data_IF_315268335702
#
_entry.id   IF_315268335702
#
_cell.length_a   1.000
_cell.length_b   1.000
_cell.length_c   1.000
_cell.angle_alpha   90.00
_cell.angle_beta   90.00
_cell.angle_gamma   90.00
#
_symmetry.space_group_name_H-M   'P 1'
#
loop_
_entity.id
_entity.type
_entity.pdbx_description
1 polymer ?
#
# COMPACT_ATOMS: atom_id res chain seq x y z
N UNK A 1 0.42 -25.66 -20.82
CA UNK A 1 0.78 -25.79 -18.65
C UNK A 1 -0.31 -25.41 -17.79
N UNK A 2 -1.18 -26.13 -17.17
CA UNK A 2 -2.63 -26.19 -16.60
C UNK A 2 -2.60 -24.62 -15.74
N UNK A 3 -3.91 -23.59 -16.08
CA UNK A 3 -4.34 -22.77 -14.53
C UNK A 3 -4.68 -23.67 -13.89
N UNK A 4 -5.06 -24.82 -13.82
CA UNK A 4 -5.57 -26.03 -12.98
C UNK A 4 -4.83 -25.82 -11.46
N UNK A 5 -3.10 -25.58 -12.11
CA UNK A 5 -2.39 -25.84 -10.77
C UNK A 5 -2.36 -24.91 -9.57
N UNK A 6 -2.41 -23.46 -10.31
CA UNK A 6 -2.90 -22.10 -9.21
C UNK A 6 -3.65 -22.33 -8.59
N UNK A 7 -5.13 -22.80 -8.65
CA UNK A 7 -6.38 -22.62 -8.46
C UNK A 7 -6.46 -23.85 -6.89
N UNK A 8 -5.75 -24.59 -6.80
CA UNK A 8 -5.13 -25.67 -6.10
C UNK A 8 -4.91 -25.33 -4.98
N UNK A 9 -3.97 -24.80 -5.41
CA UNK A 9 -3.06 -23.88 -4.17
C UNK A 9 -3.88 -23.44 -3.18
N UNK A 10 -4.85 -22.20 -3.80
CA UNK A 10 -5.51 -21.09 -2.84
C UNK A 10 -6.69 -22.56 -2.25
N UNK A 11 -7.09 -23.24 -2.61
CA UNK A 11 -8.46 -24.06 -2.52
C UNK A 11 -7.56 -25.51 -1.21
N UNK A 12 -6.00 -25.72 -1.15
CA UNK A 12 -5.93 -26.83 -0.14
C UNK A 12 -5.48 -26.22 1.16
N UNK A 13 -5.23 -24.84 0.59
CA UNK A 13 -5.38 -24.30 2.58
C UNK A 13 -6.20 -24.06 2.98
N UNK A 14 -7.59 -24.11 2.84
CA UNK A 14 -8.93 -24.05 3.11
C UNK A 14 -9.37 -25.20 4.12
N UNK A 15 -9.32 -26.54 3.18
CA UNK A 15 -9.44 -27.77 3.39
C UNK A 15 -8.51 -28.73 4.36
N UNK A 16 -7.75 -28.85 5.06
CA UNK A 16 -6.98 -29.71 5.52
C UNK A 16 -6.37 -28.83 7.07
N UNK A 17 -7.28 -28.47 7.90
CA UNK A 17 -7.00 -29.10 9.76
C UNK A 17 -8.48 -28.56 10.00
N UNK A 18 -9.10 -29.71 10.84
CA UNK A 18 -10.36 -29.68 11.65
C UNK A 18 -10.77 -28.38 12.50
N UNK A 19 -10.47 -27.18 12.19
CA UNK A 19 -10.23 -26.21 13.25
C UNK A 19 -11.49 -25.03 12.89
N UNK A 20 -12.57 -25.31 13.64
CA UNK A 20 -13.37 -24.06 13.72
C UNK A 20 -13.09 -23.23 13.71
N UNK A 21 -12.09 -22.50 13.04
CA UNK A 21 -11.48 -20.99 12.96
C UNK A 21 -12.44 -20.20 11.31
N UNK A 22 -13.29 -20.16 12.04
CA UNK A 22 -14.42 -19.27 11.26
C UNK A 22 -13.84 -17.78 10.18
N UNK A 23 -13.45 -18.74 8.73
CA UNK A 23 -13.24 -17.08 7.51
C UNK A 23 -14.33 -16.32 8.01
N UNK A 24 -13.95 -15.12 8.33
CA UNK A 24 -15.47 -13.76 8.50
C UNK A 24 -15.52 -13.05 7.31
N UNK A 25 -16.08 -13.41 6.81
CA UNK A 25 -16.79 -12.62 5.25
C UNK A 25 -17.58 -11.59 5.47
N UNK A 26 -17.58 -10.63 4.49
CA UNK A 26 -18.29 -9.61 4.61
C UNK A 26 -18.34 -8.75 3.49
N UNK A 27 -19.47 -8.38 2.86
CA UNK A 27 -19.97 -7.97 1.55
C UNK A 27 -20.40 -6.57 1.46
N UNK A 28 -20.40 -5.29 0.82
CA UNK A 28 -21.00 -4.31 0.41
C UNK A 28 -21.99 -4.78 -1.05
N UNK A 29 -23.20 -4.66 -0.48
CA UNK A 29 -24.21 -4.66 -1.97
C UNK A 29 -24.40 -3.64 -2.51
N UNK A 30 -24.98 -3.23 -3.35
CA UNK A 30 -26.13 -2.10 -3.87
C UNK A 30 -27.37 -2.44 -4.69
N UNK A 31 -27.93 -1.78 -4.59
CA UNK A 31 -29.96 -2.02 -4.90
C UNK A 31 -29.76 -0.24 -5.66
N UNK A 32 -29.85 -0.61 -7.27
CA UNK A 32 -30.34 0.68 -7.82
C UNK A 32 -31.68 1.25 -7.90
N UNK A 33 -31.25 2.44 -7.05
CA UNK A 33 -32.24 3.26 -6.87
C UNK A 33 -33.31 4.33 -8.29
N UNK A 34 -33.38 4.86 -8.51
CA UNK A 34 -33.36 5.62 -10.21
C UNK A 34 -32.69 7.09 -10.18
N UNK A 35 -31.91 7.46 -9.04
CA UNK A 35 -31.40 8.75 -9.28
C UNK A 35 -29.88 8.00 -8.54
N UNK A 36 -29.81 7.08 -7.43
CA UNK A 36 -28.73 6.59 -6.87
C UNK A 36 -28.34 5.09 -6.70
N UNK A 37 -27.61 4.58 -5.72
CA UNK A 37 -27.58 3.38 -5.13
C UNK A 37 -27.40 3.37 -4.17
N UNK A 38 -28.32 2.87 -3.26
CA UNK A 38 -28.00 2.12 -1.80
C UNK A 38 -27.79 1.18 -1.51
N UNK A 39 -26.63 1.21 -0.63
CA UNK A 39 -25.54 0.21 -0.13
C UNK A 39 -26.09 0.10 1.01
N UNK A 40 -25.35 -1.72 1.15
CA UNK A 40 -26.42 -2.86 2.40
C UNK A 40 -24.63 -3.50 3.11
N UNK A 41 -24.60 -3.13 4.11
CA UNK A 41 -23.24 -4.53 4.43
C UNK A 41 -24.14 -5.51 5.12
N UNK A 42 -23.46 -6.28 4.44
CA UNK A 42 -23.59 -8.04 4.50
C UNK A 42 -22.19 -8.80 5.62
N UNK A 43 -22.68 -9.36 7.05
CA UNK A 43 -21.81 -10.26 7.50
C UNK A 43 -22.12 -12.01 7.36
N UNK A 44 -21.37 -12.56 6.62
CA UNK A 44 -22.18 -13.84 6.19
C UNK A 44 -21.04 -15.31 6.50
N UNK A 45 -21.65 -16.44 6.69
CA UNK A 45 -20.64 -17.46 6.90
C UNK A 45 -21.25 -18.35 5.31
N UNK A 46 -22.81 -17.86 4.99
CA UNK A 46 -23.27 -18.96 3.77
C UNK A 46 -24.10 -17.63 3.33
N UNK A 47 -23.84 -17.50 1.96
CA UNK A 47 -24.43 -16.54 1.18
C UNK A 47 -24.32 -16.70 -0.50
N UNK A 48 -25.23 -16.91 -0.98
CA UNK A 48 -25.78 -17.51 -2.71
C UNK A 48 -25.33 -15.52 -3.24
N UNK A 49 -24.33 -16.04 -4.59
CA UNK A 49 -23.54 -15.09 -5.58
C UNK A 49 -25.22 -14.21 -6.41
N UNK A 50 -26.15 -13.67 -5.24
CA UNK A 50 -27.34 -13.74 -6.38
C UNK A 50 -27.53 -11.88 -6.23
N UNK A 51 -26.22 -11.31 -5.51
CA UNK A 51 -26.71 -9.68 -5.13
C UNK A 51 -25.46 -8.83 -6.12
N UNK A 52 -25.80 -7.69 -6.74
CA UNK A 52 -24.95 -7.03 -6.97
C UNK A 52 -23.88 -6.56 -6.03
N UNK A 53 -22.75 -7.13 -5.93
CA UNK A 53 -21.94 -6.97 -5.29
C UNK A 53 -20.47 -6.09 -5.30
N UNK A 54 -20.36 -4.82 -4.71
CA UNK A 54 -19.58 -3.80 -4.80
C UNK A 54 -18.29 -4.37 -4.68
N UNK A 55 -17.92 -5.08 -3.35
CA UNK A 55 -16.71 -5.69 -2.35
C UNK A 55 -16.76 -6.35 -1.62
N UNK A 56 -16.03 -7.60 -1.07
CA UNK A 56 -16.51 -8.64 -0.82
C UNK A 56 -14.80 -8.59 -0.13
N UNK A 57 -14.75 -8.97 1.06
CA UNK A 57 -13.98 -9.36 2.10
C UNK A 57 -13.82 -10.77 2.88
N UNK A 58 -12.78 -11.33 2.52
CA UNK A 58 -12.66 -12.48 3.45
C UNK A 58 -11.31 -12.13 4.15
N UNK A 59 -11.71 -12.47 6.06
CA UNK A 59 -10.81 -12.16 6.66
C UNK A 59 -10.35 -14.15 7.73
N UNK A 60 -8.97 -14.45 7.82
CA UNK A 60 -8.74 -15.84 8.57
C UNK A 60 -7.53 -15.36 9.57
N UNK A 61 -7.76 -14.59 11.00
CA UNK A 61 -7.03 -14.52 11.60
C UNK A 61 -6.62 -15.78 12.18
N UNK A 62 -5.27 -15.95 11.70
CA UNK A 62 -4.27 -17.43 12.38
C UNK A 62 -2.86 -16.52 13.03
N UNK A 63 -3.26 -15.25 13.54
CA UNK A 63 -1.83 -14.74 14.23
C UNK A 63 -1.31 -15.90 15.31
N UNK A 64 -2.20 -16.58 16.32
CA UNK A 64 -1.87 -16.94 17.21
C UNK A 64 -1.27 -18.64 17.37
N UNK A 65 -1.31 -19.31 15.53
CA UNK A 65 -1.23 -20.39 15.09
C UNK A 65 0.10 -19.90 14.34
N UNK A 66 0.25 -18.78 13.16
CA UNK A 66 0.92 -18.93 11.91
C UNK A 66 2.00 -17.68 12.52
N UNK A 67 1.90 -16.66 13.31
CA UNK A 67 2.14 -15.50 13.23
C UNK A 67 1.27 -14.62 12.08
N UNK A 68 0.50 -15.27 11.32
CA UNK A 68 -0.36 -13.87 10.29
C UNK A 68 -1.68 -14.06 10.69
N UNK A 69 -2.43 -13.15 10.42
CA UNK A 69 -3.58 -13.08 9.78
C UNK A 69 -3.16 -13.23 8.11
N UNK A 70 -4.47 -13.58 7.30
CA UNK A 70 -4.64 -13.49 5.60
C UNK A 70 -6.25 -12.70 5.52
N UNK A 71 -5.63 -11.35 4.59
CA UNK A 71 -6.80 -10.81 3.87
C UNK A 71 -7.29 -11.05 2.61
N UNK A 72 -8.09 -10.92 1.64
CA UNK A 72 -8.76 -10.87 1.05
C UNK A 72 -9.53 -10.34 0.04
N UNK A 73 -9.23 -8.91 -0.45
CA UNK A 73 -10.37 -8.37 -0.89
C UNK A 73 -10.72 -7.79 -2.46
N UNK A 74 -12.17 -8.23 -2.91
CA UNK A 74 -12.22 -8.32 -4.20
C UNK A 74 -13.35 -7.05 -4.54
N UNK A 75 -13.19 -6.31 -5.40
CA UNK A 75 -14.19 -5.64 -6.26
C UNK A 75 -14.54 -5.85 -7.56
N UNK A 76 -15.87 -5.17 -8.29
CA UNK A 76 -16.50 -5.56 -9.04
C UNK A 76 -16.80 -4.67 -9.98
N UNK A 77 -16.10 -4.72 -11.14
CA UNK A 77 -16.04 -3.65 -12.38
C UNK A 77 -17.35 -3.14 -13.14
N UNK A 78 -18.93 -3.82 -12.19
CA UNK A 78 -19.90 -3.40 -12.71
C UNK A 78 -20.19 -1.93 -12.33
N UNK A 79 -19.85 -1.73 -11.25
CA UNK A 79 -19.86 -0.28 -10.53
C UNK A 79 -18.66 0.62 -10.72
N UNK A 80 -18.84 2.04 -10.61
CA UNK A 80 -17.85 3.20 -10.96
C UNK A 80 -16.61 2.70 -9.46
N UNK A 81 -15.31 2.82 -9.91
CA UNK A 81 -13.81 2.84 -9.13
C UNK A 81 -13.76 3.45 -8.05
N UNK A 82 -14.33 4.54 -8.10
CA UNK A 82 -14.61 5.29 -7.04
C UNK A 82 -15.24 4.81 -5.80
N UNK A 83 -16.39 3.90 -6.44
CA UNK A 83 -16.94 3.37 -4.96
C UNK A 83 -16.56 1.84 -5.06
N UNK A 84 -16.07 1.59 -5.77
CA UNK A 84 -15.05 0.06 -5.41
C UNK A 84 -14.15 0.71 -4.65
N UNK A 85 -13.59 1.35 -5.08
CA UNK A 85 -12.41 1.53 -3.97
C UNK A 85 -12.55 2.23 -2.25
N UNK A 86 -13.51 3.06 -2.17
CA UNK A 86 -13.96 3.02 -1.26
C UNK A 86 -14.65 1.99 -0.76
N UNK A 87 -15.75 1.67 -0.94
CA UNK A 87 -15.83 0.07 0.14
C UNK A 87 -14.99 -0.52 0.03
N UNK A 88 -14.13 -1.05 -0.90
CA UNK A 88 -13.21 -1.96 -0.63
C UNK A 88 -12.04 -1.30 0.68
N UNK A 89 -11.74 -0.04 1.53
CA UNK A 89 -11.14 0.41 2.41
C UNK A 89 -11.91 0.52 3.23
N UNK A 90 -13.72 0.87 3.23
CA UNK A 90 -14.19 0.46 4.22
C UNK A 90 -14.43 -1.31 4.94
N UNK A 91 -14.77 -1.74 3.98
CA UNK A 91 -14.51 -3.27 4.37
C UNK A 91 -13.33 -3.69 5.03
N UNK A 92 -11.92 -3.52 4.52
CA UNK A 92 -11.09 -3.45 5.15
C UNK A 92 -10.25 -3.65 6.97
N UNK A 93 -11.25 -1.89 6.81
CA UNK A 93 -11.29 -1.84 8.30
C UNK A 93 -12.07 -2.45 9.14
N UNK A 94 -13.66 -2.62 8.43
CA UNK A 94 -14.62 -2.89 9.27
C UNK A 94 -14.34 -4.42 9.65
N UNK A 95 -13.52 -5.79 8.40
CA UNK A 95 -13.49 -6.76 9.01
C UNK A 95 -12.00 -7.10 10.04
N UNK A 96 -11.51 -6.22 9.95
CA UNK A 96 -10.01 -6.15 10.80
C UNK A 96 -9.74 -5.26 11.89
N UNK A 97 -10.94 -4.91 12.27
CA UNK A 97 -11.28 -3.05 13.28
C UNK A 97 -10.86 -3.51 14.51
N UNK A 98 -11.01 -4.90 15.22
CA UNK A 98 -10.14 -5.18 16.64
C UNK A 98 -8.56 -5.56 16.48
N UNK A 99 -8.40 -6.01 15.39
CA UNK A 99 -6.74 -5.79 14.29
C UNK A 99 -6.33 -4.34 14.41
N UNK A 100 -7.25 -3.45 13.50
CA UNK A 100 -6.59 -1.77 13.45
C UNK A 100 -6.37 -1.24 14.65
N UNK A 101 -7.10 -1.59 15.74
CA UNK A 101 -7.24 -0.83 17.12
C UNK A 101 -6.34 -1.46 17.98
N UNK A 102 -5.85 -2.56 17.89
CA UNK A 102 -4.80 -3.37 18.49
C UNK A 102 -3.15 -2.55 18.14
N UNK A 103 -3.46 -2.72 16.82
CA UNK A 103 -2.10 -2.00 16.33
C UNK A 103 -1.98 -0.20 16.07
N UNK A 104 -3.02 0.33 16.22
CA UNK A 104 -2.99 1.81 16.53
C UNK A 104 -2.58 1.96 17.75
N UNK A 105 -2.84 1.24 18.84
CA UNK A 105 -2.53 1.18 20.38
C UNK A 105 -0.82 1.27 20.50
N UNK A 106 -0.56 -0.04 19.54
CA UNK A 106 0.96 -0.71 19.98
C UNK A 106 1.67 0.11 19.06
N UNK A 107 1.33 1.04 18.10
CA UNK A 107 2.22 2.09 16.92
C UNK A 107 2.34 3.58 16.88
N UNK A 108 1.04 3.50 17.64
CA UNK A 108 0.56 5.72 17.80
C UNK A 108 0.26 5.61 19.08
N UNK A 109 0.10 5.11 19.94
CA UNK A 109 -0.66 6.03 21.68
C UNK A 109 0.77 6.92 21.67
N UNK A 110 -0.09 7.88 22.24
CA UNK A 110 0.46 9.07 22.56
C UNK A 110 1.19 9.70 21.02
N UNK A 111 0.88 9.55 20.29
CA UNK A 111 1.60 10.39 19.59
C UNK A 111 0.45 11.71 18.91
N UNK A 112 0.79 12.80 18.68
CA UNK A 112 -0.06 14.05 19.11
C UNK A 112 -1.24 14.04 19.82
N UNK A 113 -1.36 14.21 21.07
CA UNK A 113 -2.20 13.98 22.09
C UNK A 113 -2.87 15.48 22.40
N UNK A 114 -4.30 15.32 22.74
CA UNK A 114 -4.44 16.87 22.93
C UNK A 114 -4.22 17.43 24.21
N UNK A 115 -4.26 18.37 24.52
CA UNK A 115 -3.73 19.50 23.73
C UNK A 115 -2.31 19.19 22.45
N UNK A 116 -2.63 19.61 21.52
CA UNK A 116 -2.11 19.66 20.27
C UNK A 116 -0.73 20.37 20.93
N UNK A 117 0.58 19.63 20.94
CA UNK A 117 1.45 20.82 20.68
C UNK A 117 2.09 21.68 19.46
N UNK A 118 2.96 22.42 19.36
CA UNK A 118 3.61 23.48 18.12
C UNK A 118 3.92 22.46 17.27
N UNK A 119 4.90 21.70 17.05
CA UNK A 119 5.22 20.63 16.60
C UNK A 119 3.83 19.49 15.99
N UNK A 120 2.83 19.21 16.86
CA UNK A 120 1.92 18.93 16.22
C UNK A 120 0.88 19.82 15.22
N UNK A 121 1.10 21.12 15.64
CA UNK A 121 0.31 21.57 14.55
C UNK A 121 1.10 22.14 13.28
N UNK A 122 2.66 21.75 13.78
CA UNK A 122 3.33 22.13 12.11
C UNK A 122 2.52 20.86 11.42
N UNK A 123 3.24 19.52 11.79
CA UNK A 123 2.87 18.45 10.86
C UNK A 123 1.08 18.52 10.60
N UNK A 124 0.41 18.39 11.04
CA UNK A 124 -1.28 18.83 10.78
C UNK A 124 -1.31 19.29 9.71
N UNK A 125 -0.52 21.01 9.77
CA UNK A 125 -0.75 21.59 8.70
C UNK A 125 -0.06 21.34 7.48
N UNK A 126 1.23 20.82 7.49
CA UNK A 126 1.99 19.87 6.42
C UNK A 126 1.48 18.40 6.04
N UNK A 127 0.60 18.07 6.28
CA UNK A 127 -0.01 16.66 6.10
C UNK A 127 -1.94 17.00 5.18
N UNK A 128 -2.24 18.43 5.87
CA UNK A 128 -3.23 18.67 5.92
C UNK A 128 -3.00 19.05 4.22
N UNK A 129 -2.50 19.92 3.68
CA UNK A 129 -1.62 20.42 2.58
C UNK A 129 -1.54 19.37 1.56
N UNK A 130 -0.81 18.06 2.05
CA UNK A 130 -0.56 17.50 1.59
C UNK A 130 -1.38 15.78 0.70
N UNK A 131 -2.69 15.69 1.29
CA UNK A 131 -4.08 15.62 1.24
C UNK A 131 -4.65 16.23 0.48
N UNK A 132 -4.58 17.69 0.80
CA UNK A 132 -5.47 18.83 -0.20
C UNK A 132 -4.63 19.34 -1.89
N UNK A 133 -3.62 19.08 -1.36
CA UNK A 133 -3.03 18.86 -3.11
C UNK A 133 -3.15 17.78 -3.59
N UNK A 134 -3.13 16.60 -3.30
CA UNK A 134 -3.58 15.19 -3.96
C UNK A 134 -4.70 14.90 -4.65
N UNK A 135 -5.54 15.34 -3.47
CA UNK A 135 -7.14 15.55 -3.84
C UNK A 135 -7.66 16.41 -5.52
N UNK A 136 -6.64 17.77 -4.92
CA UNK A 136 -6.96 18.76 -5.70
C UNK A 136 -6.29 18.20 -7.31
N UNK A 137 -5.07 17.22 -7.35
CA UNK A 137 -4.69 16.91 -8.50
C UNK A 137 -5.70 16.06 -8.79
N UNK A 138 -6.04 15.15 -8.17
CA UNK A 138 -6.95 13.98 -8.63
C UNK A 138 -8.08 14.42 -9.55
N UNK A 139 -8.65 15.50 -8.52
CA UNK A 139 -9.86 16.49 -8.83
C UNK A 139 -9.76 17.39 -10.78
N UNK A 140 -8.48 17.47 -10.94
CA UNK A 140 -8.38 18.57 -12.01
C UNK A 140 -7.64 17.60 -13.48
N UNK A 141 -6.71 16.48 -12.46
CA UNK A 141 -6.17 15.90 -13.54
C UNK A 141 -6.52 14.13 -14.06
N UNK A 142 -7.48 13.77 -13.08
CA UNK A 142 -7.43 12.40 -12.88
C UNK A 142 -8.49 12.16 -14.09
N UNK A 143 -8.59 12.73 -14.92
CA UNK A 143 -10.12 12.16 -15.83
C UNK A 143 -9.11 11.98 -16.60
N UNK A 144 -7.85 12.99 -17.73
CA UNK A 144 -7.12 12.58 -18.39
C UNK A 144 -5.48 11.77 -17.77
N UNK A 145 -5.16 11.77 -16.67
CA UNK A 145 -4.02 11.31 -16.76
C UNK A 145 -4.51 10.01 -15.33
N UNK A 146 -3.22 8.63 -15.81
CA UNK A 146 -3.72 7.58 -15.51
C UNK A 146 -2.93 7.91 -13.78
N UNK A 147 -1.87 8.82 -13.71
CA UNK A 147 -1.24 8.24 -12.59
C UNK A 147 -2.28 9.20 -11.47
N UNK A 148 -2.87 10.53 -11.52
CA UNK A 148 -3.70 10.85 -10.55
C UNK A 148 -4.81 10.34 -10.58
N UNK A 149 -5.57 9.30 -11.54
CA UNK A 149 -6.62 8.57 -11.23
C UNK A 149 -6.49 7.51 -10.27
N UNK A 150 -5.35 7.13 -10.44
CA UNK A 150 -4.89 6.03 -9.34
C UNK A 150 -4.60 6.47 -8.03
N UNK A 151 -3.97 7.46 -8.18
CA UNK A 151 -3.81 8.69 -6.49
C UNK A 151 -5.37 8.55 -6.21
N UNK A 152 -6.38 9.57 -7.06
CA UNK A 152 -7.38 9.38 -6.51
C UNK A 152 -8.30 8.54 -6.19
N UNK A 153 -8.42 7.22 -6.38
CA UNK A 153 -8.68 5.93 -6.30
C UNK A 153 -8.56 5.66 -5.13
N UNK A 154 -6.91 5.29 -4.71
CA UNK A 154 -6.46 5.58 -3.09
C UNK A 154 -6.74 5.95 -2.12
N UNK A 155 -7.36 7.74 -2.76
CA UNK A 155 -7.59 8.36 -2.01
C UNK A 155 -9.22 7.75 -1.28
N UNK A 156 -9.85 7.86 -2.22
CA UNK A 156 -11.26 6.82 -1.96
C UNK A 156 -11.26 5.60 -0.85
N UNK A 157 -10.01 5.06 -1.07
CA UNK A 157 -10.20 4.27 -0.22
C UNK A 157 -9.53 4.42 1.35
N UNK A 158 -8.68 4.93 1.06
CA UNK A 158 -8.17 5.86 2.33
C UNK A 158 -9.58 6.62 3.35
N UNK A 159 -10.93 6.76 2.24
CA UNK A 159 -11.62 7.44 2.96
C UNK A 159 -12.78 6.57 3.41
N UNK A 160 -13.12 5.62 2.86
CA UNK A 160 -13.57 4.07 3.77
C UNK A 160 -12.50 3.68 4.51
N UNK A 161 -11.90 3.56 4.40
CA UNK A 161 -10.99 2.99 5.76
C UNK A 161 -11.13 3.89 7.23
N UNK A 162 -11.13 5.43 7.29
CA UNK A 162 -11.44 6.09 7.98
C UNK A 162 -12.99 6.07 8.36
N UNK A 163 -13.90 6.59 7.58
CA UNK A 163 -15.36 6.22 7.99
C UNK A 163 -15.32 4.84 8.46
N UNK A 164 -15.08 3.67 8.12
CA UNK A 164 -15.10 2.39 8.93
C UNK A 164 -14.46 2.21 10.28
N UNK A 165 -13.21 3.06 10.62
CA UNK A 165 -12.47 3.32 11.91
C UNK A 165 -13.60 4.28 12.23
N UNK A 166 -13.88 5.34 11.58
CA UNK A 166 -14.84 5.97 12.73
C UNK A 166 -16.51 5.70 12.84
N UNK A 167 -16.32 4.58 12.22
CA UNK A 167 -18.02 3.97 12.73
C UNK A 167 -19.39 4.19 11.82
N UNK A 168 -18.86 5.06 10.73
CA UNK A 168 -19.49 5.66 9.99
C UNK A 168 -19.95 4.81 8.50
N UNK A 169 -21.33 5.05 8.44
CA UNK A 169 -21.55 3.89 7.05
C UNK A 169 -22.54 4.73 6.13
N UNK A 170 -22.33 5.20 4.89
CA UNK A 170 -22.54 5.72 4.14
C UNK A 170 -23.57 5.22 3.48
N UNK A 171 -24.88 5.31 3.37
CA UNK A 171 -25.96 4.71 2.79
C UNK A 171 -26.46 4.76 1.34
N UNK A 172 -25.94 6.11 0.62
CA UNK A 172 -26.67 6.28 -0.47
C UNK A 172 -25.10 6.89 -1.04
N UNK A 173 -25.38 6.55 -2.96
CA UNK A 173 -24.18 7.10 -3.39
C UNK A 173 -24.02 8.30 -3.75
N UNK A 174 -24.90 9.11 -3.39
CA UNK A 174 -25.06 10.68 -3.35
C UNK A 174 -24.10 11.56 -2.39
N UNK A 175 -24.09 10.90 -1.75
CA UNK A 175 -23.30 10.91 0.15
C UNK A 175 -21.34 10.99 -0.70
N UNK A 176 -20.99 10.16 -1.63
CA UNK A 176 -20.09 10.08 -1.86
C UNK A 176 -19.28 11.01 -3.36
N UNK A 177 -19.11 12.59 -3.11
CA UNK A 177 -19.36 13.57 -3.91
C UNK A 177 -17.84 13.80 -3.59
N UNK A 178 -17.24 15.12 -4.44
CA UNK A 178 -15.63 15.46 -4.46
C UNK A 178 -15.62 15.94 -3.01
N UNK A 179 -16.97 17.01 -2.60
CA UNK A 179 -16.48 17.36 -1.37
C UNK A 179 -16.72 16.33 0.11
N UNK A 180 -17.02 15.22 -0.13
CA UNK A 180 -17.09 14.00 0.66
C UNK A 180 -15.86 13.40 1.14
N UNK A 181 -15.14 13.82 0.11
CA UNK A 181 -13.60 13.03 -0.44
C UNK A 181 -12.95 14.05 0.76
N UNK A 182 -13.08 15.38 0.23
CA UNK A 182 -12.10 16.57 0.82
C UNK A 182 -11.98 16.24 2.49
N UNK A 183 -13.38 16.01 3.05
CA UNK A 183 -13.43 15.30 4.61
C UNK A 183 -12.09 14.72 5.31
N UNK A 184 -11.31 14.10 4.09
CA UNK A 184 -10.39 13.36 4.58
C UNK A 184 -8.78 14.04 5.41
N UNK A 185 -9.22 15.60 4.86
CA UNK A 185 -8.21 16.83 5.27
C UNK A 185 -8.57 16.83 6.85
N UNK A 186 -9.66 16.77 7.17
CA UNK A 186 -10.07 17.12 8.66
C UNK A 186 -9.71 16.32 9.77
N UNK A 187 -9.02 15.36 9.47
CA UNK A 187 -8.72 13.74 10.40
C UNK A 187 -7.49 13.23 9.73
N UNK A 188 -5.92 14.12 9.86
CA UNK A 188 -4.96 13.43 9.17
C UNK A 188 -4.47 12.84 10.12
N UNK A 189 -4.30 13.04 11.10
CA UNK A 189 -4.17 11.87 12.37
C UNK A 189 -5.07 10.57 12.44
N UNK A 190 -6.00 10.50 12.12
CA UNK A 190 -6.69 9.22 12.03
C UNK A 190 -6.05 8.14 11.64
N UNK A 191 -7.27 7.28 10.88
CA UNK A 191 -5.84 5.82 10.05
C UNK A 191 -4.72 6.24 9.24
N UNK A 192 -4.74 7.53 8.66
CA UNK A 192 -3.99 7.97 8.22
C UNK A 192 -2.58 7.99 8.31
N UNK A 193 -2.28 8.16 9.65
CA UNK A 193 -1.25 7.86 10.19
C UNK A 193 -0.58 6.83 9.83
N UNK A 194 -1.46 5.20 10.15
CA UNK A 194 -0.87 4.20 9.70
C UNK A 194 -0.17 3.94 8.53
N UNK A 195 -0.83 5.08 7.57
CA UNK A 195 0.26 4.74 6.18
C UNK A 195 1.77 5.45 6.22
N UNK A 196 1.53 6.05 7.32
CA UNK A 196 2.87 6.78 7.10
C UNK A 196 3.82 6.30 7.91
N UNK A 197 4.00 5.11 8.02
CA UNK A 197 4.94 4.66 8.92
C UNK A 197 6.41 4.87 8.49
N UNK A 198 6.37 4.42 6.92
CA UNK A 198 7.31 5.02 6.32
C UNK A 198 7.85 6.66 6.35
N UNK A 199 7.07 7.45 5.88
CA UNK A 199 7.21 8.87 5.33
C UNK A 199 7.46 9.57 6.88
N UNK A 200 7.22 9.16 7.87
CA UNK A 200 6.96 10.33 8.95
C UNK A 200 8.24 11.20 9.73
N UNK A 201 9.48 10.23 9.64
CA UNK A 201 10.52 10.29 9.91
C UNK A 201 11.01 11.21 9.12
N UNK A 202 11.23 11.21 7.76
CA UNK A 202 11.74 12.21 6.57
C UNK A 202 10.86 13.82 7.11
N UNK A 203 9.34 13.47 6.87
CA UNK A 203 8.90 14.70 7.41
C UNK A 203 9.60 15.19 8.43
N UNK A 204 9.23 14.73 9.91
CA UNK A 204 9.54 15.09 11.44
C UNK A 204 11.39 15.48 10.98
N UNK A 205 12.05 15.35 10.65
CA UNK A 205 13.81 15.52 10.70
C UNK A 205 13.31 16.71 9.79
N UNK A 206 12.74 16.33 8.57
CA UNK A 206 12.82 18.04 7.73
C UNK A 206 12.42 19.06 8.02
N UNK A 207 11.02 19.30 8.97
CA UNK A 207 10.62 19.91 9.53
C UNK A 207 10.94 20.45 10.81
N UNK A 208 12.18 19.43 11.63
CA UNK A 208 12.57 19.93 12.80
C UNK A 208 11.48 19.45 13.96
N UNK A 209 10.83 18.61 13.88
CA UNK A 209 10.21 17.93 14.97
C UNK A 209 10.37 16.89 15.81
N UNK A 210 10.49 17.56 16.94
CA UNK A 210 10.86 16.60 18.15
C UNK A 210 9.45 16.34 19.44
N UNK A 211 8.81 16.89 19.61
CA UNK A 211 7.30 16.90 20.54
C UNK A 211 5.93 16.56 19.81
N UNK A 212 6.66 15.57 18.89
CA UNK A 212 4.95 14.95 18.29
C UNK A 212 4.75 13.32 19.13
N UNK A 213 5.42 13.11 20.44
CA UNK A 213 4.81 11.99 21.28
C UNK A 213 5.25 12.17 22.52
N UNK A 214 4.10 11.98 23.22
CA UNK A 214 4.41 12.35 24.57
C UNK A 214 4.69 10.69 25.45
N UNK A 215 5.75 11.09 25.58
CA UNK A 215 6.80 9.87 26.20
C UNK A 215 6.06 9.70 27.49
N UNK A 216 5.92 8.27 28.21
CA UNK A 216 5.92 8.03 29.99
C UNK A 216 6.85 8.24 30.44
N UNK A 217 8.01 7.56 30.00
CA UNK A 217 8.97 6.67 30.44
C UNK A 217 10.46 8.32 30.19
N UNK A 218 11.70 8.33 31.02
CA UNK A 218 12.86 8.78 30.65
C UNK A 218 13.98 8.00 30.23
N UNK A 219 12.87 7.18 28.89
CA UNK A 219 14.06 6.83 28.03
C UNK A 219 14.59 7.90 26.83
N UNK A 220 16.44 8.11 26.97
CA UNK A 220 16.64 8.62 26.21
C UNK A 220 16.99 8.12 25.04
N UNK A 221 15.88 8.22 23.66
CA UNK A 221 17.01 8.91 22.56
C UNK A 221 15.76 8.39 21.42
N UNK A 222 15.92 9.32 20.16
CA UNK A 222 15.11 9.42 19.19
C UNK A 222 14.63 7.84 18.19
N UNK A 223 14.51 7.12 19.06
CA UNK A 223 14.11 5.69 18.58
C UNK A 223 12.68 5.40 17.60
N UNK A 224 12.73 6.35 16.34
CA UNK A 224 11.64 5.92 15.59
C UNK A 224 12.93 4.91 14.88
N UNK A 225 12.85 3.78 15.58
CA UNK A 225 13.82 2.77 14.98
C UNK A 225 13.56 2.93 13.45
N UNK A 226 14.87 3.78 12.34
CA UNK A 226 14.77 3.54 11.41
C UNK A 226 14.33 1.95 10.98
N UNK A 227 12.95 1.71 9.77
CA UNK A 227 12.76 0.36 9.85
C UNK A 227 13.82 0.35 8.67
N UNK A 228 14.45 -0.69 8.55
CA UNK A 228 15.72 -1.62 7.30
C UNK A 228 15.60 -2.77 7.18
N UNK A 229 15.94 -3.56 5.89
CA UNK A 229 15.32 -4.46 5.23
C UNK A 229 16.64 -5.37 4.91
N UNK A 230 16.24 -6.67 4.34
CA UNK A 230 17.45 -7.53 4.06
C UNK A 230 16.74 -8.18 2.98
N UNK A 231 17.91 -7.84 1.60
CA UNK A 231 16.90 -8.54 0.19
C UNK A 231 18.23 -9.77 -0.33
N UNK A 232 17.53 -10.55 -0.74
CA UNK A 232 18.31 -11.69 -2.05
C UNK A 232 17.26 -11.90 -3.06
N UNK A 233 17.97 -11.54 -4.38
CA UNK A 233 17.49 -12.16 -5.78
C UNK A 233 18.70 -13.06 -6.34
N UNK A 234 18.26 -14.41 -5.90
CA UNK A 234 19.08 -15.19 -6.52
C UNK A 234 19.01 -16.15 -7.70
N UNK A 235 19.23 -15.88 -8.77
CA UNK A 235 19.28 -17.40 -9.65
C UNK A 235 19.72 -18.74 -9.06
N UNK A 236 18.97 -19.83 -9.38
CA UNK A 236 19.81 -20.76 -8.93
C UNK A 236 19.43 -21.79 -10.23
N UNK A 237 19.56 -23.49 -10.30
CA UNK A 237 19.09 -24.05 -11.43
C UNK A 237 18.01 -24.09 -11.31
N UNK A 238 17.41 -23.53 -12.91
CA UNK A 238 15.93 -23.68 -13.21
C UNK A 238 14.90 -22.94 -12.52
N UNK A 239 15.31 -21.44 -11.83
CA UNK A 239 14.64 -21.01 -10.61
C UNK A 239 15.38 -19.58 -10.07
N UNK A 240 14.19 -18.87 -10.36
CA UNK A 240 14.69 -17.57 -9.59
C UNK A 240 14.20 -17.25 -7.95
N UNK A 241 15.01 -17.25 -6.75
CA UNK A 241 14.53 -16.98 -5.57
C UNK A 241 14.29 -15.70 -4.71
N UNK A 242 13.71 -15.20 -4.98
CA UNK A 242 13.39 -13.81 -4.11
C UNK A 242 12.70 -13.64 -2.83
N UNK A 243 13.56 -13.43 -1.80
CA UNK A 243 13.30 -13.25 0.14
C UNK A 243 13.40 -11.78 0.05
N UNK A 244 12.25 -11.51 1.00
CA UNK A 244 12.76 -10.17 2.09
C UNK A 244 12.54 -10.32 3.24
N UNK A 245 13.30 -9.12 4.16
CA UNK A 245 13.41 -9.51 5.85
C UNK A 245 13.04 -8.15 6.52
N UNK A 246 11.92 -7.76 6.54
CA UNK A 246 11.83 -6.21 7.47
C UNK A 246 12.45 -6.65 8.40
N UNK A 247 12.93 -5.51 9.19
CA UNK A 247 13.13 -5.42 10.45
C UNK A 247 12.75 -3.97 10.81
N UNK A 248 11.63 -4.12 11.76
CA UNK A 248 10.33 -3.06 12.24
C UNK A 248 10.99 -3.47 13.89
N UNK A 249 10.60 -2.84 14.41
CA UNK A 249 9.75 -2.82 16.15
C UNK A 249 8.82 -3.85 16.41
N UNK A 250 9.38 -5.06 17.60
CA UNK A 250 8.13 -5.90 17.74
C UNK A 250 6.83 -5.25 18.36
N UNK A 251 6.21 -3.93 18.63
CA UNK A 251 5.23 -3.71 18.84
C UNK A 251 4.62 -3.61 17.56
N UNK A 252 4.89 -3.73 16.13
CA UNK A 252 4.47 -3.50 14.79
C UNK A 252 4.28 -5.41 13.97
N UNK A 253 4.28 -6.17 15.07
CA UNK A 253 3.89 -7.72 14.84
C UNK A 253 2.50 -8.00 14.53
N UNK A 254 1.74 -6.93 14.43
CA UNK A 254 0.34 -7.60 14.32
C UNK A 254 0.24 -7.71 12.87
N UNK A 255 0.61 -8.69 12.20
CA UNK A 255 0.70 -8.96 10.65
C UNK A 255 -0.74 -9.63 9.54
N UNK A 256 -0.60 -8.95 8.71
CA UNK A 256 -1.98 -9.40 7.50
C UNK A 256 -1.19 -9.21 6.68
N UNK A 257 -1.02 -10.79 6.08
CA UNK A 257 -1.08 -11.11 4.11
C UNK A 257 -2.26 -10.94 3.74
N UNK A 258 -1.89 -9.98 2.82
CA UNK A 258 -3.20 -9.33 1.83
C UNK A 258 -3.25 -9.92 0.44
N UNK A 259 -4.68 -9.86 -0.19
CA UNK A 259 -4.47 -9.68 -1.59
C UNK A 259 -5.69 -9.22 -2.29
N UNK A 260 -5.42 -8.27 -3.00
CA UNK A 260 -6.30 -7.17 -3.50
C UNK A 260 -6.96 -7.55 -5.15
N UNK A 261 -7.93 -7.35 -5.53
CA UNK A 261 -8.35 -7.70 -6.38
C UNK A 261 -8.96 -6.68 -6.96
N UNK A 262 -8.40 -5.57 -7.16
CA UNK A 262 -9.57 -4.78 -7.82
C UNK A 262 -9.21 -4.02 -9.47
N UNK A 263 -10.43 -4.52 -10.42
CA UNK A 263 -10.61 -4.11 -12.06
C UNK A 263 -10.76 -2.64 -11.86
N UNK A 264 -9.64 -2.10 -11.50
CA UNK A 264 -9.93 -1.12 -12.12
C UNK A 264 -9.39 -0.08 -13.37
N UNK A 265 -10.24 0.98 -13.85
CA UNK A 265 -9.56 1.13 -15.00
C UNK A 265 -8.07 2.36 -14.81
N UNK A 266 -7.60 2.04 -16.24
CA UNK A 266 -6.36 2.87 -16.01
C UNK A 266 -6.99 4.82 -15.75
N UNK A 267 -7.52 5.13 -16.47
CA UNK A 267 -8.29 5.66 -16.20
C UNK A 267 -9.91 6.36 -16.12
N UNK A 268 -10.63 7.72 -15.92
CA UNK A 268 -12.05 7.56 -15.89
C UNK A 268 -12.26 7.48 -17.20
N UNK A 269 -13.30 6.98 -17.37
CA UNK A 269 -14.11 6.69 -19.02
C UNK A 269 -13.39 5.17 -19.74
N UNK A 270 -11.97 5.23 -18.80
CA UNK A 270 -11.22 4.18 -20.18
C UNK A 270 -12.27 3.05 -19.95
N UNK A 271 -12.34 2.02 -20.98
CA UNK A 271 -12.32 0.26 -21.37
C UNK A 271 -11.35 -0.45 -20.89
N UNK A 272 -10.31 -0.15 -20.45
CA UNK A 272 -8.98 -0.92 -20.49
C UNK A 272 -8.65 -0.39 -18.91
N UNK A 273 -8.48 -1.87 -18.29
CA UNK A 273 -8.04 -2.02 -16.43
C UNK A 273 -6.69 -1.50 -16.66
N UNK A 274 -6.36 -1.82 -15.03
CA UNK A 274 -4.53 -1.79 -14.98
C UNK A 274 -4.09 -3.01 -15.46
N UNK A 275 -3.02 -2.96 -15.50
CA UNK A 275 -1.91 -3.67 -15.54
C UNK A 275 -2.10 -5.31 -14.94
N UNK A 276 -2.01 -4.79 -13.40
CA UNK A 276 -2.34 -5.58 -12.40
C UNK A 276 -3.55 -5.47 -11.99
N UNK A 277 -4.56 -5.78 -11.88
CA UNK A 277 -5.60 -6.12 -11.00
C UNK A 277 -5.35 -6.94 -9.57
N UNK A 278 -4.35 -7.88 -9.70
CA UNK A 278 -4.56 -8.83 -8.81
C UNK A 278 -2.92 -8.09 -7.68
N UNK A 279 -2.82 -7.71 -6.68
CA UNK A 279 -2.19 -7.79 -5.61
C UNK A 279 -1.81 -8.18 -4.31
N UNK A 280 -0.52 -9.42 -4.11
CA UNK A 280 -0.44 -10.35 -3.05
C UNK A 280 0.39 -9.32 -2.11
N UNK A 281 0.62 -8.75 -0.88
CA UNK A 281 1.72 -8.25 -0.23
C UNK A 281 1.71 -8.59 1.44
N UNK A 282 2.96 -8.50 1.87
CA UNK A 282 2.44 -8.80 3.11
C UNK A 282 2.71 -7.13 3.83
N UNK A 283 1.73 -7.02 4.50
CA UNK A 283 0.98 -5.99 5.31
C UNK A 283 0.65 -5.97 6.76
N UNK A 284 0.30 -4.87 7.05
CA UNK A 284 -0.52 -4.45 8.24
C UNK A 284 -2.07 -4.35 8.79
N UNK A 285 -2.28 -4.26 9.90
CA UNK A 285 -4.09 -3.90 9.93
C UNK A 285 -4.31 -2.33 9.30
N UNK A 286 -5.28 -2.57 8.48
CA UNK A 286 -5.62 -1.27 7.54
C UNK A 286 -4.31 -0.22 7.14
N UNK A 287 -3.42 -1.09 6.47
CA UNK A 287 -2.75 -0.51 5.63
C UNK A 287 -2.47 -0.70 4.30
N UNK A 288 -3.00 0.85 3.59
CA UNK A 288 -3.28 0.02 1.78
C UNK A 288 -2.02 -0.62 1.11
N UNK A 289 -0.65 -0.14 1.10
CA UNK A 289 0.90 -0.37 0.83
C UNK A 289 0.97 -1.73 1.96
N UNK A 290 2.31 -2.59 1.28
CA UNK A 290 3.61 -3.19 2.60
C UNK A 290 3.45 -1.32 3.15
N UNK A 291 4.62 -1.90 3.84
CA UNK A 291 5.92 -0.95 4.66
C UNK A 291 6.64 -2.42 4.79
N UNK A 292 6.88 -2.81 4.63
CA UNK A 292 7.83 -3.97 4.45
C UNK A 292 8.72 -3.43 3.72
N UNK A 293 9.41 -3.91 2.53
CA UNK A 293 8.23 -4.27 1.51
C UNK A 293 8.20 -5.16 0.32
N UNK A 294 7.12 -5.89 0.34
CA UNK A 294 7.04 -7.19 -0.44
C UNK A 294 6.08 -7.23 -1.29
N UNK A 295 6.11 -7.19 -2.65
CA UNK A 295 4.72 -7.09 -3.46
C UNK A 295 4.72 -8.50 -4.53
N UNK A 296 3.59 -8.96 -5.03
CA UNK A 296 4.25 -10.13 -6.34
C UNK A 296 2.58 -9.64 -6.88
N UNK A 297 2.73 -8.98 -8.01
CA UNK A 297 1.71 -8.52 -8.97
C UNK A 297 0.93 -9.68 -10.17
N UNK A 298 -0.02 -9.37 -10.55
CA UNK A 298 -0.85 -10.40 -11.76
C UNK A 298 -0.26 -10.21 -13.24
N UNK A 299 0.44 -9.01 -13.19
CA UNK A 299 1.45 -9.09 -14.51
C UNK A 299 2.85 -9.93 -13.78
N UNK A 300 3.21 -10.50 -12.83
CA UNK A 300 4.30 -10.69 -12.56
C UNK A 300 5.71 -9.93 -12.58
N UNK A 301 5.24 -9.28 -12.20
CA UNK A 301 6.20 -8.30 -11.65
C UNK A 301 6.51 -8.44 -9.86
N UNK A 302 7.50 -8.74 -9.39
CA UNK A 302 8.04 -9.14 -8.10
C UNK A 302 8.72 -7.84 -7.34
N UNK A 303 7.93 -7.16 -6.73
CA UNK A 303 8.81 -5.91 -6.12
C UNK A 303 9.18 -5.51 -4.66
N UNK A 304 10.29 -5.13 -4.49
CA UNK A 304 10.60 -5.66 -2.99
C UNK A 304 11.23 -4.26 -2.41
N UNK A 305 12.11 -3.84 -1.39
CA UNK A 305 13.18 -2.65 -1.07
C UNK A 305 13.81 -3.09 -0.40
N UNK A 306 14.91 -1.99 -0.36
CA UNK A 306 15.52 -2.00 1.43
C UNK A 306 15.61 -0.45 2.10
N UNK A 307 15.29 0.23 2.73
CA UNK A 307 15.48 1.26 2.93
C UNK A 307 16.85 1.52 3.21
N UNK A 308 16.86 2.80 2.76
CA UNK A 308 18.71 3.67 3.33
C UNK A 308 18.34 5.12 3.57
N UNK A 309 19.21 5.90 4.41
CA UNK A 309 18.52 7.12 4.84
C UNK A 309 19.15 8.37 4.66
N UNK A 310 18.77 9.10 4.18
CA UNK A 310 19.41 10.90 3.75
C UNK A 310 20.34 11.46 4.83
N UNK A 311 21.37 11.00 4.83
CA UNK A 311 22.42 11.89 5.52
C UNK A 311 22.90 13.35 5.28
N UNK A 312 22.42 14.14 3.92
CA UNK A 312 22.27 14.75 3.26
C UNK A 312 21.28 15.97 3.80
N UNK A 313 21.40 16.77 4.67
CA UNK A 313 20.84 18.28 4.90
C UNK A 313 20.52 18.93 4.01
N UNK A 314 21.10 19.22 3.09
CA UNK A 314 20.74 20.28 2.03
C UNK A 314 19.65 19.61 1.17
N UNK A 315 19.23 18.52 1.14
CA UNK A 315 17.99 17.99 0.38
C UNK A 315 16.70 17.65 1.31
N UNK A 316 16.98 18.02 2.66
CA UNK A 316 15.63 18.19 3.55
C UNK A 316 14.58 19.66 2.92
N UNK A 317 15.33 20.32 2.10
CA UNK A 317 14.20 21.69 1.18
C UNK A 317 13.44 21.13 0.66
N UNK A 318 13.58 19.64 -0.60
CA UNK A 318 12.59 19.22 -0.96
C UNK A 318 11.07 18.73 -0.27
N UNK A 319 11.30 17.72 1.09
CA UNK A 319 10.85 17.26 1.63
C UNK A 319 10.11 18.12 2.26
N UNK A 320 10.26 19.32 3.19
CA UNK A 320 9.98 20.95 4.10
C UNK A 320 8.67 21.22 3.20
N UNK A 321 8.96 21.45 1.92
CA UNK A 321 8.68 22.37 0.57
C UNK A 321 7.90 21.83 -0.34
N UNK A 322 7.66 20.37 -0.13
CA UNK A 322 6.84 19.31 -1.08
C UNK A 322 5.42 18.88 -0.98
N UNK A 323 4.95 19.25 0.58
CA UNK A 323 3.22 19.22 0.94
C UNK A 323 2.46 19.32 -0.51
N UNK A 324 3.00 20.76 -1.35
CA UNK A 324 1.75 20.79 -1.78
C UNK A 324 2.39 20.82 -3.59
N UNK A 325 3.25 19.51 -3.77
CA UNK A 325 3.99 19.31 -5.14
C UNK A 325 4.99 18.01 -5.16
N UNK A 326 3.95 16.98 -3.83
CA UNK A 326 4.58 15.43 -4.46
C UNK A 326 3.76 14.77 -3.39
N UNK A 327 3.92 13.43 -3.68
CA UNK A 327 2.86 12.58 -3.53
C UNK A 327 3.81 11.54 -2.35
N UNK A 328 3.37 10.81 -1.43
CA UNK A 328 3.60 10.15 0.01
C UNK A 328 4.19 8.89 -1.11
N UNK A 329 4.99 7.93 -0.59
CA UNK A 329 5.37 6.85 -1.09
C UNK A 329 4.04 5.72 -1.09
N UNK A 330 3.66 5.76 -0.34
CA UNK A 330 2.57 4.61 -0.29
C UNK A 330 1.75 4.96 -1.97
N UNK A 331 1.08 5.75 -2.26
CA UNK A 331 0.62 6.04 -3.16
C UNK A 331 1.11 5.91 -4.31
N UNK A 332 2.61 6.38 -4.38
CA UNK A 332 3.88 5.86 -5.33
C UNK A 332 3.76 4.64 -5.90
N UNK A 333 3.93 3.81 -5.30
CA UNK A 333 3.96 2.14 -4.74
C UNK A 333 3.04 1.60 -5.41
N UNK A 334 2.01 1.83 -4.70
CA UNK A 334 0.86 1.35 -5.14
C UNK A 334 0.13 1.63 -6.62
N UNK A 335 0.42 2.60 -7.10
CA UNK A 335 0.06 3.51 -8.32
C UNK A 335 1.16 2.88 -9.29
N UNK A 336 2.24 2.57 -9.24
CA UNK A 336 3.18 1.70 -9.94
C UNK A 336 3.38 0.13 -9.98
N UNK A 337 2.98 -0.56 -9.02
CA UNK A 337 2.04 -1.58 -9.07
C UNK A 337 1.54 -1.97 -9.75
N UNK A 338 0.28 -1.12 -9.83
CA UNK A 338 -0.98 -1.30 -10.72
C UNK A 338 -0.86 -1.23 -12.04
N UNK A 339 -0.14 0.04 -12.31
CA UNK A 339 -0.21 0.51 -14.04
C UNK A 339 0.93 -0.34 -14.09
N UNK A 340 2.16 -0.76 -14.13
CA UNK A 340 3.35 -0.97 -14.86
C UNK A 340 3.36 -2.27 -15.07
N UNK A 341 3.79 -2.37 -16.65
CA UNK A 341 4.18 -3.43 -17.81
C UNK A 341 5.47 -4.25 -17.36
N UNK A 342 6.54 -3.15 -17.12
CA UNK A 342 7.87 -3.90 -17.01
C UNK A 342 8.47 -3.42 -15.27
N UNK A 343 9.66 -3.79 -15.43
CA UNK A 343 10.31 -2.90 -14.07
C UNK A 343 10.86 -1.58 -14.49
N UNK A 344 10.98 -1.22 -15.55
CA UNK A 344 10.98 0.22 -16.29
C UNK A 344 10.68 0.70 -15.92
N UNK A 345 8.91 0.72 -16.41
CA UNK A 345 7.62 1.73 -16.25
C UNK A 345 7.57 1.59 -14.55
N UNK A 346 7.84 0.49 -13.97
CA UNK A 346 7.39 0.68 -12.75
C UNK A 346 8.48 1.51 -11.94
N UNK A 347 9.41 1.90 -12.44
CA UNK A 347 10.83 3.05 -11.74
C UNK A 347 10.10 4.44 -12.35
N UNK A 348 9.50 4.56 -13.78
CA UNK A 348 8.67 5.48 -13.87
C UNK A 348 7.58 6.09 -13.34
N UNK A 349 6.88 5.14 -13.03
CA UNK A 349 5.09 5.71 -12.19
C UNK A 349 6.28 6.07 -11.05
N UNK A 350 7.02 5.33 -10.07
CA UNK A 350 7.07 4.99 -9.22
C UNK A 350 7.90 6.42 -8.72
N UNK A 351 8.84 7.31 -9.82
CA UNK A 351 9.50 8.63 -9.40
C UNK A 351 8.52 9.54 -9.83
N UNK A 352 7.29 9.29 -10.19
CA UNK A 352 6.35 10.47 -10.58
C UNK A 352 6.28 11.33 -9.27
N UNK A 353 6.16 12.80 -8.66
CA UNK A 353 6.01 13.51 -8.17
C UNK A 353 6.51 12.38 -6.68
N UNK A 354 8.14 12.55 -6.43
CA UNK A 354 8.96 12.23 -5.38
C UNK A 354 8.63 13.08 -4.48
N UNK A 355 8.42 12.73 -3.41
CA UNK A 355 8.58 13.53 -1.72
C UNK A 355 9.55 13.53 -1.34
N UNK A 356 10.72 13.13 -1.35
CA UNK A 356 11.63 12.21 -0.51
C UNK A 356 11.81 11.71 0.66
N UNK A 357 10.08 11.16 0.93
CA UNK A 357 10.19 10.18 1.81
C UNK A 357 10.19 9.19 1.83
N UNK A 358 10.45 7.68 3.28
CA UNK A 358 10.77 7.06 3.20
C UNK A 358 11.91 6.45 1.65
N UNK A 359 12.95 6.73 1.72
CA UNK A 359 13.98 6.84 0.71
C UNK A 359 14.66 5.39 0.57
N UNK A 360 14.34 4.80 -0.31
CA UNK A 360 14.28 3.25 -0.86
C UNK A 360 15.32 2.59 -1.96
N UNK A 361 15.91 1.67 -1.96
CA UNK A 361 16.28 0.96 -3.06
C UNK A 361 14.94 0.11 -3.46
N UNK A 362 14.56 0.56 -4.57
CA UNK A 362 13.52 -0.56 -4.83
C UNK A 362 14.00 -1.41 -6.40
N UNK A 363 13.86 -2.80 -5.93
CA UNK A 363 13.96 -3.82 -6.65
C UNK A 363 12.94 -4.44 -7.49
N UNK A 364 12.58 -4.64 -8.51
CA UNK A 364 11.63 -4.65 -9.53
C UNK A 364 12.31 -5.82 -10.79
N UNK A 365 11.46 -7.35 -10.18
CA UNK A 365 11.86 -8.42 -11.01
C UNK A 365 10.74 -8.48 -11.96
N UNK A 366 11.18 -8.73 -13.04
CA UNK A 366 9.95 -9.20 -14.30
C UNK A 366 10.09 -10.57 -13.85
N UNK A 367 9.61 -11.48 -13.74
CA UNK A 367 9.30 -12.96 -13.49
C UNK A 367 8.73 -13.26 -14.90
N UNK A 368 8.46 -12.24 -15.77
CA UNK A 368 7.88 -12.98 -17.11
C UNK A 368 9.15 -13.14 -18.38
N UNK A 369 9.74 -12.60 -17.77
CA UNK A 369 11.29 -12.53 -18.65
C UNK A 369 12.10 -13.98 -18.35
N UNK A 370 11.70 -14.69 -17.05
CA UNK A 370 12.29 -15.91 -16.88
C UNK A 370 11.55 -16.69 -17.49
N UNK A 371 12.31 -17.60 -17.58
CA UNK A 371 11.70 -19.38 -18.85
C UNK A 371 12.71 -20.06 -18.34
N UNK A 372 12.86 -21.58 -18.15
CA UNK A 372 13.28 -23.02 -17.92
C UNK A 372 13.88 -22.89 -19.38
N UNK A 373 13.59 -22.70 -20.27
CA UNK A 373 13.87 -23.26 -21.43
C UNK A 373 14.42 -21.91 -22.43
N UNK A 374 14.76 -21.54 -22.17
CA UNK A 374 14.84 -19.84 -22.75
C UNK A 374 16.20 -19.91 -21.82
N UNK A 375 17.49 -18.98 -22.96
CA UNK A 375 18.60 -18.42 -22.19
C UNK A 375 18.21 -17.04 -21.70
N UNK A 376 18.88 -16.49 -20.19
CA UNK A 376 18.29 -15.76 -19.46
C UNK A 376 18.66 -14.50 -20.49
N UNK A 377 17.94 -13.37 -20.35
CA UNK A 377 17.64 -12.24 -21.12
C UNK A 377 18.83 -11.31 -20.50
N UNK A 378 19.43 -10.75 -21.16
CA UNK A 378 20.74 -9.56 -20.96
C UNK A 378 19.84 -8.38 -20.56
N UNK A 379 18.76 -8.23 -20.61
CA UNK A 379 18.22 -6.81 -20.07
C UNK A 379 16.76 -6.99 -19.50
N UNK A 380 16.17 -5.79 -18.68
CA UNK A 380 14.94 -6.19 -18.13
C UNK A 380 14.32 -7.05 -17.22
N UNK A 381 14.69 -8.34 -16.58
CA UNK A 381 14.73 -9.41 -15.71
C UNK A 381 15.20 -8.15 -14.32
N UNK A 382 15.45 -7.31 -13.96
CA UNK A 382 15.93 -6.58 -12.93
C UNK A 382 16.31 -5.67 -12.92
N UNK A 383 15.57 -4.33 -12.40
CA UNK A 383 15.69 -2.85 -12.78
C UNK A 383 15.93 -2.41 -11.37
N UNK A 384 17.02 -1.83 -10.58
CA UNK A 384 17.13 -0.59 -9.65
C UNK A 384 16.58 0.36 -9.66
N UNK A 385 15.89 1.07 -8.70
CA UNK A 385 15.88 2.06 -8.56
C UNK A 385 15.64 2.58 -7.53
N UNK A 386 16.73 3.97 -6.82
CA UNK A 386 16.79 4.51 -5.57
C UNK A 386 16.53 6.17 -5.49
N UNK A 387 15.55 6.20 -4.30
CA UNK A 387 14.92 7.28 -4.19
C UNK A 387 15.64 8.24 -3.26
N UNK A 388 15.95 9.34 -3.64
CA UNK A 388 16.43 10.84 -2.50
C UNK A 388 15.92 11.92 -2.59
N UNK A 389 15.28 12.71 -1.68
CA UNK A 389 15.01 13.82 -1.74
C UNK A 389 15.54 14.28 -3.09
N UNK A 390 14.11 15.09 -4.19
CA UNK A 390 14.65 15.21 -5.32
C UNK A 390 15.52 14.58 -6.56
N UNK A 391 15.65 13.36 -5.97
CA UNK A 391 16.52 12.87 -7.02
C UNK A 391 16.00 11.37 -6.89
N UNK A 392 15.12 10.57 -8.18
CA UNK A 392 15.38 9.17 -8.71
C UNK A 392 16.20 8.43 -9.63
N UNK A 393 17.27 7.57 -9.33
CA UNK A 393 17.78 6.90 -10.32
C UNK A 393 17.54 5.66 -10.65
N UNK A 394 17.55 5.28 -12.07
CA UNK A 394 17.38 4.30 -12.42
C UNK A 394 18.23 3.77 -13.32
N UNK A 395 18.35 2.20 -12.88
CA UNK A 395 18.95 1.52 -13.85
C UNK A 395 18.18 -0.37 -13.64
N UNK A 396 18.68 -0.76 -15.27
CA UNK A 396 18.55 -2.00 -15.19
C UNK A 396 20.06 -3.15 -14.82
N UNK A 397 19.67 -3.80 -14.17
CA UNK A 397 20.78 -4.30 -13.21
C UNK A 397 20.47 -6.03 -14.05
N UNK A 398 20.07 -6.45 -14.86
CA UNK A 398 20.03 -7.85 -14.94
C UNK A 398 21.33 -8.38 -15.76
N UNK A 399 22.21 -7.50 -16.25
CA UNK A 399 24.04 -8.24 -16.56
C UNK A 399 24.10 -8.44 -15.04
N UNK A 400 24.26 -7.76 -14.05
CA UNK A 400 25.01 -7.87 -12.64
C UNK A 400 23.79 -9.12 -12.43
N UNK A 401 22.61 -9.79 -12.11
CA UNK A 401 22.34 -10.65 -11.84
C UNK A 401 22.73 -11.78 -12.10
N UNK A 402 22.69 -11.57 -13.64
CA UNK A 402 23.09 -12.82 -14.36
C UNK A 402 24.95 -13.02 -14.34
N UNK A 403 25.57 -12.03 -14.46
CA UNK A 403 27.17 -12.01 -14.19
C UNK A 403 27.51 -12.62 -12.54
N UNK A 404 26.56 -12.37 -11.23
CA UNK A 404 27.56 -12.33 -9.76
C UNK A 404 26.72 -14.34 -9.34
N UNK A 405 25.68 -14.47 -9.95
CA UNK A 405 25.31 -15.70 -9.69
C UNK A 405 25.19 -16.01 -8.30
N UNK A 406 25.28 -15.08 -7.59
CA UNK A 406 25.27 -14.52 -5.64
C UNK A 406 25.32 -13.15 -5.77
N UNK A 407 24.83 -12.64 -4.76
CA UNK A 407 24.66 -11.31 -3.38
C UNK A 407 23.96 -11.13 -2.78
N UNK A 408 24.14 -10.76 -1.80
CA UNK A 408 23.30 -10.37 -0.48
C UNK A 408 22.97 -8.40 -1.25
N UNK A 409 21.89 -8.18 -1.44
CA UNK A 409 21.74 -6.91 -1.46
C UNK A 409 21.42 -6.16 -0.09
N UNK A 410 22.65 -5.25 0.22
CA UNK A 410 22.69 -4.39 1.67
C UNK A 410 21.95 -2.72 1.06
N UNK A 411 21.59 -2.79 2.44
CA UNK A 411 20.60 -1.14 2.95
C UNK A 411 21.53 -0.10 2.29
N UNK A 412 22.71 -0.23 1.49
CA UNK A 412 23.52 0.94 0.78
C UNK A 412 23.04 1.48 -0.78
N UNK A 413 22.91 2.20 -0.65
CA UNK A 413 22.98 3.14 -2.44
C UNK A 413 23.99 2.05 -3.04
N UNK A 414 23.37 1.93 -4.31
CA UNK A 414 24.29 1.56 -5.22
C UNK A 414 24.47 1.71 -6.42
N UNK A 415 24.17 3.22 -6.84
CA UNK A 415 24.22 4.40 -7.64
C UNK A 415 25.31 5.18 -7.30
N UNK A 416 26.48 5.18 -7.76
CA UNK A 416 27.52 6.55 -7.42
C UNK A 416 26.63 7.80 -6.87
#
# INVERSE_FOLDING_TARGET
>A
MNLYVFLTYLLGIALVTGSKNASNRALIIASKSLKYYEFSYISTVELSSEFPTIAMATHENRINQTGWSTLSLITSDEFPDSYQAYWAGFLETNITYELTKAHMANTMEGFCPEPLTNDCLKLKAWLTDNIDYMIQSFLYRGYGDEFWYQIGLQLWQLKGMSDAYNRKFVRNSSELTPDYLKQLKDDVFGIYILQLSGDLNEIKTSLNLSEVFKRKSNLTEDEFERPSCSALIKLVPKDILISHVTWSSYKMMLRVLKIYRFPWKVRNGDKKRVTSEAISFSSYPSVISSIDDFYITSNKLVVLETTFSNDNKDLWVFVREGAQSSVLYFYRVMTANRLAQTGREWALYFRQENSGTYNNQWMVVDAKLFSNDQPLPNKGLLVVAEQLPGIVWIRDKTNVLVARLIGPVSTYPTSP
#
